data_IF_509954641585
#
_entry.id   IF_509954641585
#
_cell.length_a   1.000
_cell.length_b   1.000
_cell.length_c   1.000
_cell.angle_alpha   90.00
_cell.angle_beta   90.00
_cell.angle_gamma   90.00
#
_symmetry.space_group_name_H-M   'P 1'
#
loop_
_entity.id
_entity.type
_entity.pdbx_description
1 polymer ?
#
# COMPACT_ATOMS: atom_id res chain seq x y z
N UNK A 1 4.74 -0.43 14.15
CA UNK A 1 3.88 0.09 14.74
C UNK A 1 3.29 -1.10 15.65
N UNK A 2 2.97 -1.17 16.75
CA UNK A 2 2.31 -1.84 17.82
C UNK A 2 0.56 -2.09 17.56
N UNK A 3 0.28 -3.81 17.45
CA UNK A 3 -1.54 -3.44 17.27
C UNK A 3 -2.32 -3.42 18.23
N UNK A 4 -3.40 -2.48 17.91
CA UNK A 4 -4.34 -2.00 18.90
C UNK A 4 -5.37 -3.22 19.67
N UNK A 5 -5.22 -4.28 19.14
CA UNK A 5 -6.30 -5.36 18.87
C UNK A 5 -7.73 -5.16 19.05
N UNK A 6 -7.60 -4.07 17.76
CA UNK A 6 -9.50 -3.79 17.72
C UNK A 6 -10.00 -4.82 17.27
N UNK A 7 -11.65 -4.49 17.74
CA UNK A 7 -12.61 -6.08 16.55
C UNK A 7 -13.12 -4.37 16.18
N UNK A 8 -14.09 -5.22 15.20
CA UNK A 8 -14.91 -4.43 14.20
C UNK A 8 -15.95 -3.47 15.29
N UNK A 9 -15.89 -3.16 16.23
CA UNK A 9 -16.75 -2.10 17.36
C UNK A 9 -15.81 -1.23 17.06
N UNK A 10 -14.40 -1.71 17.60
CA UNK A 10 -13.80 -0.45 18.11
C UNK A 10 -13.31 0.50 16.25
N UNK A 11 -13.31 -0.40 15.57
CA UNK A 11 -13.33 0.06 13.94
C UNK A 11 -14.38 1.23 13.46
N UNK A 12 -15.81 0.65 13.87
CA UNK A 12 -16.91 1.50 13.42
C UNK A 12 -16.69 2.60 14.24
N UNK A 13 -16.25 2.35 15.80
CA UNK A 13 -16.17 3.74 16.40
C UNK A 13 -15.10 5.24 15.72
N UNK A 14 -14.06 4.57 15.15
CA UNK A 14 -13.11 5.04 14.45
C UNK A 14 -13.28 5.57 13.34
N UNK A 15 -14.17 4.71 12.53
CA UNK A 15 -14.82 5.55 11.41
C UNK A 15 -15.72 7.14 11.56
N UNK A 16 -16.46 6.35 12.81
CA UNK A 16 -17.25 7.76 12.89
C UNK A 16 -16.40 8.63 13.48
N UNK A 17 -15.59 8.76 13.97
CA UNK A 17 -14.64 9.77 14.74
C UNK A 17 -13.98 10.22 13.17
N UNK A 18 -13.74 9.55 12.55
CA UNK A 18 -13.16 10.04 11.44
C UNK A 18 -13.93 10.81 10.33
N UNK A 19 -14.93 10.47 10.54
CA UNK A 19 -16.40 11.03 9.39
C UNK A 19 -16.73 12.51 10.30
N UNK A 20 -16.58 12.55 11.52
CA UNK A 20 -17.22 13.82 12.01
C UNK A 20 -16.00 14.98 11.81
N UNK A 21 -14.57 14.43 11.75
CA UNK A 21 -13.84 15.57 11.31
C UNK A 21 -13.68 15.47 9.55
N UNK A 22 -14.28 15.03 9.03
CA UNK A 22 -14.38 15.54 7.60
C UNK A 22 -13.72 14.70 6.45
N UNK A 23 -12.85 13.23 7.40
CA UNK A 23 -12.74 12.17 6.73
C UNK A 23 -13.10 11.68 5.74
N UNK A 24 -12.92 11.90 4.37
CA UNK A 24 -13.91 11.58 3.50
C UNK A 24 -13.00 9.89 2.57
N UNK A 25 -12.30 9.82 3.03
CA UNK A 25 -11.11 8.69 1.97
C UNK A 25 -9.99 7.78 3.50
N UNK A 26 -10.17 6.69 3.39
CA UNK A 26 -9.08 5.97 3.70
C UNK A 26 -8.55 4.68 3.27
N UNK A 27 -7.63 4.61 3.56
CA UNK A 27 -6.05 3.87 2.85
C UNK A 27 -5.47 2.92 3.65
N UNK A 28 -6.08 1.40 3.03
CA UNK A 28 -5.28 0.46 3.70
C UNK A 28 -3.59 0.39 2.82
N UNK A 29 -2.74 0.68 3.91
CA UNK A 29 -1.04 0.72 3.88
C UNK A 29 -0.54 0.01 2.80
N UNK A 30 -0.64 -1.62 3.37
CA UNK A 30 -0.72 -2.23 2.53
C UNK A 30 -1.63 -3.73 3.14
N UNK A 31 -2.24 -4.89 1.88
CA UNK A 31 -3.08 -5.75 1.97
C UNK A 31 -2.25 -6.76 2.74
N UNK A 32 -0.69 -7.11 2.46
CA UNK A 32 0.12 -7.78 3.66
C UNK A 32 1.39 -7.32 3.35
N UNK A 33 2.23 -8.14 4.38
CA UNK A 33 3.80 -7.39 5.38
C UNK A 33 4.43 -8.84 4.96
N UNK A 34 5.46 -9.08 4.29
CA UNK A 34 5.40 -10.51 4.58
C UNK A 34 4.86 -11.81 4.75
N UNK A 35 4.51 -12.80 5.42
CA UNK A 35 3.94 -13.81 5.65
C UNK A 35 2.59 -13.49 6.37
N UNK A 36 1.96 -11.72 6.59
CA UNK A 36 0.82 -11.53 7.33
C UNK A 36 0.12 -10.77 6.09
N UNK A 37 -1.07 -10.93 6.25
CA UNK A 37 -2.48 -10.52 5.06
C UNK A 37 -3.29 -9.87 5.97
N UNK A 38 -3.82 -9.20 5.45
CA UNK A 38 -5.27 -8.40 5.75
C UNK A 38 -6.14 -8.94 5.58
N UNK A 39 -6.87 -10.00 4.42
CA UNK A 39 -7.46 -10.84 4.35
C UNK A 39 -7.18 -12.00 3.22
N UNK A 40 -7.64 -13.35 3.21
CA UNK A 40 -7.80 -14.40 3.21
C UNK A 40 -7.39 -14.89 1.58
N UNK A 41 -6.31 -14.22 1.21
CA UNK A 41 -5.66 -14.37 0.01
C UNK A 41 -5.41 -15.90 -0.38
N UNK A 42 -5.87 -16.65 -0.91
CA UNK A 42 -5.68 -17.74 -1.59
C UNK A 42 -4.16 -17.92 -2.27
N UNK A 43 -4.05 -17.10 -3.10
CA UNK A 43 -2.80 -16.80 -3.75
C UNK A 43 -1.83 -16.72 -3.21
N UNK A 44 -1.77 -15.86 -1.75
CA UNK A 44 -0.57 -15.55 -0.94
C UNK A 44 -0.36 -17.02 -0.02
N UNK A 45 -1.34 -17.64 0.53
CA UNK A 45 -1.50 -18.22 1.22
C UNK A 45 -0.48 -20.01 0.47
N UNK A 46 -0.78 -19.68 -0.66
CA UNK A 46 -0.60 -20.90 -1.31
C UNK A 46 1.12 -20.77 -1.97
N UNK A 47 1.40 -19.64 -2.29
CA UNK A 47 2.73 -19.56 -3.00
C UNK A 47 3.77 -19.08 -2.91
N UNK A 48 3.16 -17.90 -1.16
CA UNK A 48 4.00 -17.06 -0.51
C UNK A 48 4.13 -17.88 0.76
N UNK A 49 3.64 -18.59 1.13
CA UNK A 49 3.45 -19.83 2.55
C UNK A 49 2.96 -18.51 3.64
N UNK A 50 1.75 -17.75 3.50
CA UNK A 50 1.59 -16.61 4.33
C UNK A 50 -0.01 -17.17 5.06
N UNK A 51 0.14 -16.50 6.47
CA UNK A 51 -0.87 -16.85 7.45
C UNK A 51 -2.24 -16.82 6.96
N UNK A 52 -3.30 -17.47 7.53
CA UNK A 52 -4.59 -17.41 7.03
C UNK A 52 -4.79 -16.01 7.97
N UNK A 53 -5.29 -14.93 8.27
CA UNK A 53 -5.94 -14.10 9.00
C UNK A 53 -6.96 -14.17 9.41
N UNK A 54 -6.95 -14.14 10.88
CA UNK A 54 -7.96 -14.61 11.82
C UNK A 54 -9.46 -13.71 11.11
N UNK A 55 -9.63 -12.04 10.35
CA UNK A 55 -10.48 -11.51 10.02
C UNK A 55 -10.11 -11.36 8.80
N UNK A 56 -10.97 -11.00 7.92
CA UNK A 56 -10.82 -10.00 6.26
C UNK A 56 -10.97 -9.03 6.95
N UNK A 57 -10.23 -7.72 7.52
CA UNK A 57 -10.06 -6.83 7.49
C UNK A 57 -10.58 -5.60 5.78
N UNK A 58 -10.25 -6.57 4.98
CA UNK A 58 -10.34 -5.90 3.57
C UNK A 58 -12.23 -5.61 3.44
N UNK A 59 -12.46 -6.85 3.83
CA UNK A 59 -14.36 -6.56 4.14
C UNK A 59 -14.92 -5.76 4.58
N UNK A 60 -14.51 -5.70 5.93
CA UNK A 60 -14.37 -4.68 7.32
C UNK A 60 -14.32 -3.48 6.72
N UNK A 61 -13.27 -3.36 6.30
CA UNK A 61 -13.23 -1.65 5.87
C UNK A 61 -13.70 -1.12 4.90
N UNK A 62 -14.41 -1.74 3.80
CA UNK A 62 -14.90 -1.56 2.42
C UNK A 62 -16.70 -1.41 3.26
N UNK A 63 -17.01 -2.54 3.94
CA UNK A 63 -18.61 -2.31 4.43
C UNK A 63 -18.33 -1.03 5.99
N UNK A 64 -17.44 -0.72 6.20
CA UNK A 64 -17.29 0.35 6.88
C UNK A 64 -17.29 1.77 6.33
N UNK A 65 -16.30 2.04 5.44
CA UNK A 65 -16.20 2.88 4.55
C UNK A 65 -17.48 3.32 3.60
N UNK A 66 -18.62 1.88 3.17
CA UNK A 66 -19.52 2.13 2.20
C UNK A 66 -20.48 2.93 3.68
N UNK A 67 -20.44 2.30 4.52
CA UNK A 67 -21.57 3.27 6.19
C UNK A 67 -21.26 4.48 6.07
N UNK A 68 -20.38 4.47 5.84
CA UNK A 68 -19.85 6.30 6.53
C UNK A 68 -19.80 7.33 5.60
N UNK A 69 -19.92 6.72 3.97
CA UNK A 69 -19.76 7.29 2.43
C UNK A 69 -18.47 7.67 2.32
N UNK A 70 -17.41 7.25 2.34
CA UNK A 70 -16.12 7.57 2.60
C UNK A 70 -15.45 6.43 1.37
N UNK A 71 -14.83 7.13 0.36
CA UNK A 71 -13.71 6.34 -0.64
C UNK A 71 -12.78 5.24 0.13
N UNK A 72 -12.37 3.75 0.14
CA UNK A 72 -11.63 2.95 0.24
C UNK A 72 -10.47 2.65 -0.90
N UNK A 73 -9.10 2.69 -0.47
CA UNK A 73 -8.25 2.70 -1.55
C UNK A 73 -7.46 1.42 -0.88
N UNK A 74 -7.12 0.67 -1.96
CA UNK A 74 -6.47 -0.78 -1.17
C UNK A 74 -4.69 -0.58 -1.39
N UNK A 75 -4.06 -1.04 -0.44
CA UNK A 75 -3.20 -1.40 -0.76
C UNK A 75 -2.14 -2.03 -0.85
N UNK A 76 -1.49 -2.46 -2.25
CA UNK A 76 -0.87 -3.40 -2.49
C UNK A 76 0.07 -4.26 -1.78
N UNK A 77 0.03 -5.56 -1.95
CA UNK A 77 1.17 -6.64 -1.12
C UNK A 77 2.46 -6.38 -0.91
N UNK A 78 3.38 -5.69 0.23
CA UNK A 78 4.65 -6.03 -0.08
C UNK A 78 5.19 -7.34 0.32
N UNK A 79 6.23 -7.88 -0.63
CA UNK A 79 6.50 -9.27 0.31
C UNK A 79 7.79 -9.12 1.74
N UNK A 80 8.58 -7.52 1.35
CA UNK A 80 9.06 -7.53 2.27
C UNK A 80 10.91 -7.87 2.08
N UNK A 81 10.93 -8.19 0.65
CA UNK A 81 11.82 -9.58 0.24
C UNK A 81 12.78 -8.96 -1.13
N UNK A 82 11.47 -9.32 -2.03
CA UNK A 82 11.87 -9.04 -3.29
C UNK A 82 12.56 -7.81 -4.00
N UNK A 83 11.51 -7.20 -3.99
CA UNK A 83 12.00 -5.86 -4.08
C UNK A 83 13.48 -5.20 -3.42
N UNK A 84 13.22 -5.21 -2.13
CA UNK A 84 13.95 -4.50 -1.09
C UNK A 84 14.89 -5.14 -1.18
N UNK A 85 15.36 -6.38 -0.34
CA UNK A 85 16.08 -7.10 -0.21
C UNK A 85 16.81 -8.13 -1.28
N UNK A 86 16.50 -8.03 -2.05
CA UNK A 86 16.87 -9.13 -3.20
C UNK A 86 16.92 -8.71 -4.84
N UNK A 87 16.30 -6.86 -4.93
CA UNK A 87 17.00 -6.16 -5.98
C UNK A 87 15.81 -7.05 -7.23
N UNK A 88 15.45 -7.86 -6.88
CA UNK A 88 14.30 -8.45 -7.66
C UNK A 88 12.26 -8.02 -7.86
N UNK A 89 12.29 -6.97 -8.45
CA UNK A 89 11.36 -5.94 -8.62
C UNK A 89 10.32 -7.13 -9.60
N UNK A 90 10.91 -8.01 -10.37
CA UNK A 90 9.85 -8.11 -11.42
C UNK A 90 9.23 -9.31 -10.73
N UNK A 91 9.94 -9.73 -9.61
CA UNK A 91 8.96 -10.69 -9.33
C UNK A 91 7.78 -10.03 -8.22
N UNK A 92 8.09 -8.94 -7.42
CA UNK A 92 7.26 -8.38 -7.14
C UNK A 92 5.78 -7.99 -7.78
N UNK A 93 6.22 -7.57 -8.78
CA UNK A 93 5.35 -7.40 -9.96
C UNK A 93 4.40 -8.52 -9.97
N UNK A 94 5.19 -9.68 -10.45
CA UNK A 94 4.26 -11.05 -10.89
C UNK A 94 3.46 -11.32 -9.83
N UNK A 95 3.76 -11.06 -8.53
CA UNK A 95 2.87 -11.54 -7.46
C UNK A 95 1.97 -10.50 -7.03
N UNK A 96 1.97 -8.99 -7.42
CA UNK A 96 1.07 -8.12 -7.26
C UNK A 96 0.04 -7.84 -8.40
N UNK A 97 0.53 -8.41 -9.42
CA UNK A 97 -0.45 -8.51 -10.73
C UNK A 97 -1.63 -9.99 -9.94
N UNK A 98 -0.99 -10.61 -9.75
CA UNK A 98 -1.98 -11.74 -9.02
C UNK A 98 -3.38 -11.48 -8.15
N UNK A 99 -2.34 -10.90 -7.33
CA UNK A 99 -2.89 -10.23 -6.08
C UNK A 99 -4.05 -9.18 -6.40
N UNK A 100 -3.97 -8.22 -7.52
CA UNK A 100 -4.57 -7.11 -7.94
C UNK A 100 -6.18 -7.97 -8.43
N UNK A 101 -5.47 -9.01 -9.46
CA UNK A 101 -6.81 -10.16 -10.19
C UNK A 101 -7.75 -10.83 -9.17
N UNK A 102 -7.09 -11.00 -7.85
CA UNK A 102 -8.20 -11.81 -6.71
C UNK A 102 -8.61 -10.87 -6.11
N UNK A 103 -8.14 -9.80 -5.68
CA UNK A 103 -8.69 -8.93 -4.94
C UNK A 103 -10.10 -8.07 -5.98
N UNK A 104 -9.88 -7.49 -6.67
CA UNK A 104 -10.60 -7.04 -7.55
C UNK A 104 -11.93 -8.20 -8.36
N UNK A 105 -11.96 -9.28 -8.29
CA UNK A 105 -12.44 -10.18 -8.58
C UNK A 105 -13.58 -10.38 -6.98
N UNK A 106 -13.04 -10.07 -5.78
CA UNK A 106 -13.47 -10.63 -4.72
C UNK A 106 -14.29 -9.15 -4.01
N UNK A 107 -13.74 -7.99 -4.19
CA UNK A 107 -14.26 -6.46 -3.54
C UNK A 107 -14.32 -5.68 -4.91
N UNK A 108 -14.19 -5.63 -5.91
CA UNK A 108 -14.60 -4.60 -6.87
C UNK A 108 -16.09 -4.50 -7.16
N UNK A 109 -16.42 -5.54 -6.73
CA UNK A 109 -18.22 -4.65 -6.90
C UNK A 109 -18.60 -3.95 -5.82
N UNK A 110 -17.86 -3.86 -4.68
CA UNK A 110 -17.86 -3.07 -3.76
C UNK A 110 -18.69 -1.54 -4.11
N UNK A 111 -19.27 -0.42 -3.50
CA UNK A 111 -19.15 0.34 -4.55
C UNK A 111 -18.34 1.64 -3.69
N UNK A 112 -17.85 1.27 -2.45
CA UNK A 112 -16.68 1.74 -1.37
C UNK A 112 -15.10 1.93 -2.34
N UNK A 113 -15.06 0.80 -3.08
CA UNK A 113 -13.72 0.66 -3.92
C UNK A 113 -14.06 1.48 -4.53
N UNK A 114 -12.58 2.66 -4.39
CA UNK A 114 -12.67 3.64 -5.16
C UNK A 114 -11.17 3.95 -5.95
N UNK A 115 -9.92 2.89 -5.54
CA UNK A 115 -8.56 3.30 -5.86
C UNK A 115 -7.66 2.44 -5.40
N UNK A 116 -6.61 2.32 -5.60
CA UNK A 116 -5.58 1.67 -5.52
C UNK A 116 -3.86 2.26 -4.69
N UNK A 117 -3.46 2.11 -3.70
CA UNK A 117 -2.16 2.30 -3.46
C UNK A 117 -1.42 1.96 -3.41
N UNK A 118 -0.04 2.05 -4.03
CA UNK A 118 1.11 1.38 -4.25
C UNK A 118 2.30 1.46 -3.66
N UNK A 119 1.97 0.13 -2.76
CA UNK A 119 3.03 0.65 -1.02
C UNK A 119 4.04 0.03 -1.28
N UNK A 120 5.04 0.18 -2.03
CA UNK A 120 6.46 0.72 -2.08
C UNK A 120 7.07 1.38 -1.83
N UNK A 121 6.58 1.92 -0.91
CA UNK A 121 7.31 3.65 -0.90
C UNK A 121 9.09 4.02 -0.97
N UNK A 122 9.39 4.68 -1.75
CA UNK A 122 10.90 4.98 -1.39
C UNK A 122 10.89 6.52 -1.62
N UNK A 123 12.38 6.73 -1.17
CA UNK A 123 13.00 8.32 -1.24
C UNK A 123 13.56 9.27 -2.48
N UNK A 124 14.33 7.98 -2.48
CA UNK A 124 15.59 8.29 -3.94
C UNK A 124 14.78 7.46 -5.22
N UNK A 125 15.82 7.87 -6.46
CA UNK A 125 15.96 6.98 -7.60
C UNK A 125 16.34 5.56 -6.86
N UNK A 126 15.29 4.84 -6.74
CA UNK A 126 15.92 3.33 -6.29
C UNK A 126 15.12 2.39 -7.55
N UNK A 127 16.72 1.73 -7.98
CA UNK A 127 16.92 0.74 -9.28
C UNK A 127 15.74 0.85 -10.20
N UNK A 128 15.19 -0.88 -9.81
CA UNK A 128 13.76 -0.41 -11.10
C UNK A 128 12.47 0.07 -10.80
N UNK A 129 12.60 0.84 -9.53
CA UNK A 129 10.97 1.25 -8.93
C UNK A 129 9.78 1.99 -10.21
N UNK A 130 10.36 2.58 -11.02
CA UNK A 130 9.67 3.03 -12.21
C UNK A 130 8.95 2.09 -12.49
N UNK A 131 9.71 1.78 -13.71
CA UNK A 131 9.30 0.33 -14.23
C UNK A 131 8.21 -0.94 -13.15
N UNK A 132 8.27 -1.15 -11.64
CA UNK A 132 7.48 -1.60 -11.05
C UNK A 132 6.09 -0.37 -10.64
N UNK A 133 5.86 0.37 -10.50
CA UNK A 133 5.20 1.26 -10.25
C UNK A 133 3.88 1.71 -11.90
N UNK A 134 4.85 1.65 -13.09
CA UNK A 134 4.06 1.76 -13.99
C UNK A 134 3.56 0.84 -14.38
N UNK A 135 4.12 -0.86 -14.49
CA UNK A 135 3.20 -2.07 -14.39
C UNK A 135 1.92 -2.38 -13.53
N UNK A 136 2.35 -1.76 -12.40
CA UNK A 136 1.50 -2.34 -11.05
C UNK A 136 0.16 -0.99 -11.27
N UNK A 137 0.25 0.43 -11.54
CA UNK A 137 -0.72 1.19 -12.09
C UNK A 137 -0.84 0.79 -12.71
N UNK A 138 -1.03 0.67 -13.92
CA UNK A 138 -1.55 0.40 -15.09
C UNK A 138 -2.17 -0.92 -15.07
N UNK A 139 -1.54 -1.94 -14.60
CA UNK A 139 -3.07 -3.12 -14.35
C UNK A 139 -3.67 -2.72 -13.61
N UNK A 140 -3.58 -1.70 -12.19
CA UNK A 140 -4.65 -1.23 -11.51
C UNK A 140 -5.76 -0.74 -12.08
N UNK A 141 -5.06 0.00 -13.08
CA UNK A 141 -6.12 0.65 -13.71
C UNK A 141 -7.15 -0.06 -15.17
N UNK A 142 -6.36 -1.46 -15.25
CA UNK A 142 -7.48 -1.39 -16.53
C UNK A 142 -8.04 -2.83 -15.75
N UNK A 143 -7.64 -3.39 -14.74
CA UNK A 143 -9.05 -4.40 -13.98
C UNK A 143 -9.77 -3.38 -13.38
N UNK A 144 -9.85 -2.14 -13.15
CA UNK A 144 -11.15 -1.76 -12.24
C UNK A 144 -11.64 -0.32 -13.25
N UNK A 145 -11.25 -0.66 -14.27
CA UNK A 145 -12.06 0.58 -15.62
C UNK A 145 -11.49 1.93 -15.24
N UNK A 146 -10.31 1.97 -14.76
CA UNK A 146 -9.61 3.34 -14.43
C UNK A 146 -9.42 3.90 -13.28
N UNK A 147 -9.56 3.42 -12.47
CA UNK A 147 -9.58 3.70 -10.98
C UNK A 147 -8.45 3.97 -10.49
N UNK A 148 -8.57 5.37 -9.52
CA UNK A 148 -6.89 6.24 -9.21
C UNK A 148 -6.10 5.14 -8.74
N UNK A 149 -4.57 5.50 -8.74
CA UNK A 149 -3.70 5.06 -8.04
C UNK A 149 -2.45 5.76 -7.79
N UNK A 150 -2.46 5.66 -6.41
CA UNK A 150 -1.36 6.39 -5.54
C UNK A 150 -0.04 5.81 -5.07
N UNK A 151 0.94 7.02 -4.72
CA UNK A 151 2.12 6.49 -3.92
C UNK A 151 2.19 7.94 -2.94
N UNK A 152 2.91 7.09 -1.71
CA UNK A 152 3.29 7.57 -0.51
C UNK A 152 4.64 7.83 -0.78
N UNK A 153 5.38 8.74 -1.44
CA UNK A 153 6.94 8.47 -1.51
C UNK A 153 7.22 9.19 0.08
N UNK A 154 8.80 9.20 0.76
CA UNK A 154 9.25 10.07 2.13
C UNK A 154 10.43 11.27 1.68
N UNK A 155 10.55 12.16 1.86
CA UNK A 155 11.65 12.94 1.80
C UNK A 155 12.91 12.35 2.29
N UNK A 156 13.69 11.93 1.82
CA UNK A 156 15.80 11.52 2.46
C UNK A 156 16.30 12.88 2.90
N UNK A 157 15.32 13.07 3.88
CA UNK A 157 15.85 14.33 4.68
C UNK A 157 16.94 13.76 6.00
N UNK A 158 17.01 15.24 7.03
CA UNK A 158 17.80 14.76 7.82
C UNK A 158 17.02 13.91 8.70
N UNK A 159 15.81 13.79 9.29
CA UNK A 159 15.03 12.96 9.86
C UNK A 159 14.40 11.37 9.40
N UNK A 160 15.17 11.16 8.09
CA UNK A 160 15.19 10.09 7.35
C UNK A 160 15.64 8.80 8.26
N UNK A 161 15.64 8.19 8.84
CA UNK A 161 16.23 7.78 9.58
C UNK A 161 15.75 6.28 10.01
N UNK A 162 16.38 5.44 10.09
CA UNK A 162 15.36 3.83 10.89
C UNK A 162 15.19 3.97 12.21
N UNK A 163 14.00 3.36 12.50
CA UNK A 163 13.26 3.51 13.56
C UNK A 163 14.36 2.80 14.82
N UNK A 164 15.07 1.66 14.21
CA UNK A 164 15.96 1.27 14.66
C UNK A 164 18.10 1.66 14.87
N UNK A 165 17.89 3.30 14.61
CA UNK A 165 19.14 4.01 14.24
C UNK A 165 18.62 4.64 16.04
N UNK A 166 19.81 4.86 16.57
CA UNK A 166 19.66 5.71 18.28
C UNK A 166 19.65 6.78 17.86
N UNK A 167 19.88 7.43 16.63
CA UNK A 167 20.63 9.09 16.48
C UNK A 167 18.98 9.72 15.92
N UNK A 168 18.69 11.13 16.47
CA UNK A 168 17.24 11.99 15.98
C UNK A 168 17.49 12.12 14.26
N UNK A 169 19.28 12.36 14.26
CA UNK A 169 19.32 12.95 12.97
C UNK A 169 20.35 12.23 12.06
N UNK A 170 20.83 12.69 10.52
CA UNK A 170 21.51 12.53 10.17
C UNK A 170 22.49 13.34 9.34
N UNK A 171 23.90 13.81 9.20
CA UNK A 171 24.03 15.16 9.15
C UNK A 171 24.22 15.02 7.11
N UNK A 172 23.97 13.98 6.66
CA UNK A 172 23.64 13.97 4.80
C UNK A 172 22.39 13.44 4.32
N UNK A 173 21.50 14.58 4.09
CA UNK A 173 20.39 14.35 3.75
C UNK A 173 20.46 15.16 1.94
N UNK A 174 19.50 14.68 1.40
CA UNK A 174 19.42 15.17 -0.30
C UNK A 174 19.01 16.25 -0.38
N UNK A 175 20.12 16.75 -1.24
CA UNK A 175 19.58 18.46 -1.57
C UNK A 175 18.21 18.32 -2.25
N UNK A 176 17.96 19.73 -2.49
CA UNK A 176 16.59 20.36 -3.49
C UNK A 176 16.94 19.88 -4.66
N UNK A 177 17.87 20.16 -5.42
CA UNK A 177 18.29 20.14 -7.00
C UNK A 177 18.58 18.59 -7.09
N UNK A 178 18.63 17.82 -6.68
CA UNK A 178 19.18 16.16 -6.47
C UNK A 178 18.07 15.71 -6.76
N UNK A 179 16.60 16.17 -5.51
CA UNK A 179 15.56 15.38 -5.29
C UNK A 179 14.85 15.81 -6.16
N UNK A 180 14.64 16.91 -7.17
CA UNK A 180 14.24 17.96 -8.17
C UNK A 180 14.82 16.65 -9.03
N UNK A 181 15.92 16.93 -9.60
CA UNK A 181 16.50 16.18 -10.73
C UNK A 181 15.76 14.66 -10.50
N UNK A 182 15.95 13.93 -9.45
CA UNK A 182 15.35 12.38 -9.56
C UNK A 182 13.75 12.64 -9.37
N UNK A 183 13.68 13.32 -9.00
CA UNK A 183 12.13 13.05 -9.02
C UNK A 183 11.38 13.39 -10.26
N UNK A 184 11.90 13.97 -11.10
CA UNK A 184 11.52 14.57 -12.42
C UNK A 184 11.52 13.06 -13.24
N UNK A 185 13.06 12.48 -13.04
CA UNK A 185 13.22 11.27 -13.80
C UNK A 185 12.21 10.36 -13.51
N UNK A 186 11.54 10.05 -12.48
CA UNK A 186 10.50 8.89 -12.02
C UNK A 186 9.20 9.30 -12.43
N UNK A 187 8.90 10.94 -12.64
CA UNK A 187 7.56 11.33 -12.92
C UNK A 187 7.03 11.12 -14.69
N UNK A 188 8.78 11.44 -15.28
CA UNK A 188 8.62 11.35 -16.73
C UNK A 188 8.14 10.16 -17.51
N UNK A 189 8.52 8.71 -16.50
CA UNK A 189 8.52 7.66 -16.71
C UNK A 189 9.68 6.56 -17.60
#
# INVERSE_FOLDING_TARGET
IPHQNWSRREWDADFAHMKRMGIDTVILIRSGYKRWLTYPSEYLMETEGCFHPPVDLVQQFLELAGKYGMAFYFGLYDSGKYWWEQGDFQKEVDINLRVIDEVWKHYGHMQAFKGWYLSQEVSRRTGKIVGLYRQLGEHCKSVSGGLPTLISPYIDGTKAILSSQAGLSREQAITLEQHEREWDEIFEG
#
